data_IF_789559115515
#
_entry.id   IF_789559115515
#
_cell.length_a   1.000
_cell.length_b   1.000
_cell.length_c   1.000
_cell.angle_alpha   90.00
_cell.angle_beta   90.00
_cell.angle_gamma   90.00
#
_symmetry.space_group_name_H-M   'P 1'
#
loop_
_entity.id
_entity.type
_entity.pdbx_description
1 polymer ?
#
# COMPACT_ATOMS: atom_id res chain seq x y z
N UNK A 1 0.40 -11.75 -37.50
CA UNK A 1 1.25 -10.14 -37.14
C UNK A 1 0.13 -10.05 -36.13
N UNK A 2 -0.09 -10.28 -35.13
CA UNK A 2 -0.08 -10.00 -34.08
C UNK A 2 -0.26 -8.54 -33.53
N UNK A 3 -0.66 -7.82 -33.82
CA UNK A 3 -0.89 -6.28 -32.86
C UNK A 3 -0.42 -6.42 -31.40
N UNK A 4 0.89 -6.40 -30.96
CA UNK A 4 1.17 -5.51 -29.38
C UNK A 4 -0.10 -4.72 -29.19
N UNK A 5 -0.71 -4.75 -28.30
CA UNK A 5 -1.46 -3.75 -27.66
C UNK A 5 -0.86 -3.02 -26.92
N UNK A 6 -0.54 -1.69 -27.13
CA UNK A 6 0.69 -0.96 -26.11
C UNK A 6 0.05 -1.11 -24.65
N UNK A 7 0.74 -1.31 -23.78
CA UNK A 7 0.01 -1.23 -22.37
C UNK A 7 0.36 0.49 -22.39
N UNK A 8 -0.73 0.93 -22.07
CA UNK A 8 -0.35 2.61 -21.32
C UNK A 8 -0.48 2.31 -20.08
N UNK A 9 0.66 2.33 -19.21
CA UNK A 9 0.73 2.82 -17.74
C UNK A 9 0.12 4.24 -17.45
N UNK A 10 -0.83 4.31 -17.55
CA UNK A 10 -0.85 5.88 -16.63
C UNK A 10 -0.40 6.13 -15.19
N UNK A 11 0.91 6.54 -15.35
CA UNK A 11 1.46 7.05 -14.14
C UNK A 11 0.88 9.15 -14.04
N UNK A 12 0.09 8.59 -12.75
CA UNK A 12 -0.06 9.70 -12.00
C UNK A 12 1.25 10.21 -11.07
N UNK A 13 1.83 10.94 -11.94
CA UNK A 13 3.01 11.58 -10.68
C UNK A 13 2.16 12.67 -10.23
N UNK A 14 1.98 12.69 -8.95
CA UNK A 14 1.41 13.35 -7.62
C UNK A 14 2.70 14.15 -7.39
N UNK A 15 2.77 15.23 -8.15
CA UNK A 15 3.73 16.43 -7.61
C UNK A 15 2.84 17.51 -6.88
N UNK A 16 2.65 16.87 -5.47
CA UNK A 16 2.63 18.49 -4.78
C UNK A 16 3.66 19.56 -4.75
N UNK A 17 3.67 20.28 -5.68
CA UNK A 17 4.39 21.82 -5.65
C UNK A 17 3.90 22.44 -4.42
N UNK A 18 4.62 22.57 -3.66
CA UNK A 18 4.64 23.84 -2.95
C UNK A 18 5.11 24.96 -3.61
N UNK A 19 4.54 26.14 -3.29
CA UNK A 19 4.93 27.36 -4.80
C UNK A 19 5.78 28.05 -3.15
N UNK A 20 6.93 28.31 -3.38
CA UNK A 20 8.07 29.53 -3.46
C UNK A 20 9.52 28.76 -3.55
N UNK A 21 10.51 29.31 -4.33
CA UNK A 21 11.38 28.63 -4.82
C UNK A 21 12.75 29.28 -4.03
N UNK A 22 12.35 29.39 -2.86
CA UNK A 22 13.54 29.08 -1.26
C UNK A 22 13.15 28.11 -0.32
N UNK A 23 11.80 27.58 -0.38
CA UNK A 23 11.60 26.21 0.72
C UNK A 23 11.42 25.10 0.47
N UNK A 24 11.60 24.59 -1.43
CA UNK A 24 11.28 23.49 -1.95
C UNK A 24 12.14 22.43 -1.24
N UNK A 25 12.11 22.20 0.38
CA UNK A 25 12.42 20.53 1.00
C UNK A 25 10.85 20.19 0.43
N UNK A 26 11.11 19.00 -0.83
CA UNK A 26 10.49 17.98 -1.11
C UNK A 26 9.82 17.28 0.17
N UNK A 27 9.64 17.10 1.12
CA UNK A 27 8.86 15.56 1.84
C UNK A 27 7.68 15.40 0.85
N UNK A 28 7.86 13.67 0.63
CA UNK A 28 7.06 13.06 0.37
C UNK A 28 6.64 12.55 -1.77
N UNK A 29 7.51 11.73 -1.56
CA UNK A 29 7.74 11.06 -3.32
C UNK A 29 7.07 10.13 -3.69
N UNK A 30 5.45 10.24 -3.22
CA UNK A 30 5.12 9.04 -3.81
C UNK A 30 4.01 8.78 -5.32
N UNK A 31 4.92 8.17 -5.97
CA UNK A 31 4.16 8.40 -7.73
C UNK A 31 3.22 7.38 -7.30
N UNK A 32 1.94 7.27 -8.05
CA UNK A 32 1.01 6.05 -7.86
C UNK A 32 0.67 5.75 -9.55
N UNK A 33 0.96 4.38 -9.66
CA UNK A 33 0.74 3.51 -11.07
C UNK A 33 -0.73 3.56 -9.91
N UNK A 34 -1.62 3.93 -11.12
CA UNK A 34 -3.15 2.78 -10.52
C UNK A 34 -3.19 2.33 -12.11
N UNK A 35 -3.10 0.76 -11.94
CA UNK A 35 -2.78 -0.01 -13.20
C UNK A 35 -4.38 -0.49 -13.74
N UNK A 36 -4.78 -0.26 -14.71
CA UNK A 36 -5.32 -0.33 -15.43
C UNK A 36 -6.06 -2.15 -15.32
N UNK A 37 -6.67 -2.51 -14.76
CA UNK A 37 -7.11 -3.92 -14.85
C UNK A 37 -7.48 -4.43 -15.89
N UNK A 38 -6.62 -4.79 -16.27
CA UNK A 38 -6.64 -5.82 -17.74
C UNK A 38 -7.39 -7.44 -17.08
N UNK A 39 -8.62 -7.98 -17.44
CA UNK A 39 -9.03 -9.19 -17.21
C UNK A 39 -7.62 -10.44 -16.69
N UNK A 40 -7.38 -10.47 -15.77
CA UNK A 40 -6.70 -11.74 -15.45
C UNK A 40 -5.29 -10.99 -15.00
N UNK A 41 -5.06 -10.34 -15.24
CA UNK A 41 -3.51 -9.60 -14.43
C UNK A 41 -3.55 -9.05 -13.23
N UNK A 42 -3.07 -9.62 -11.80
CA UNK A 42 -2.92 -9.01 -10.56
C UNK A 42 -2.61 -7.55 -10.50
N UNK A 43 -3.02 -6.92 -9.50
CA UNK A 43 -2.82 -5.54 -9.15
C UNK A 43 -1.25 -5.74 -8.54
N UNK A 44 -0.43 -4.99 -8.56
CA UNK A 44 0.90 -4.53 -8.13
C UNK A 44 2.14 -4.82 -8.83
N UNK A 45 2.00 -5.28 -10.24
CA UNK A 45 2.93 -6.10 -11.14
C UNK A 45 4.39 -4.73 -11.23
N UNK A 46 4.30 -3.63 -10.85
CA UNK A 46 4.74 -2.11 -11.10
C UNK A 46 4.50 -1.64 -9.56
N UNK A 47 5.46 -0.94 -9.20
CA UNK A 47 5.49 -0.02 -8.16
C UNK A 47 6.66 1.19 -8.45
N UNK A 48 6.43 2.63 -8.20
CA UNK A 48 7.30 3.73 -8.64
C UNK A 48 7.50 4.30 -7.12
N UNK A 49 9.18 5.16 -7.07
CA UNK A 49 9.05 6.26 -6.05
C UNK A 49 9.91 7.04 -6.78
N UNK A 50 10.11 8.30 -6.10
CA UNK A 50 10.87 9.06 -6.79
C UNK A 50 11.59 10.08 -5.73
N UNK A 51 13.05 10.01 -6.05
CA UNK A 51 14.30 10.94 -5.04
C UNK A 51 13.91 12.19 -5.11
N UNK A 52 14.91 13.19 -4.13
CA UNK A 52 14.61 14.17 -3.89
C UNK A 52 15.96 14.85 -5.26
N UNK A 53 16.38 14.23 -6.35
CA UNK A 53 17.10 14.82 -7.02
C UNK A 53 16.12 14.89 -8.66
N UNK A 54 14.72 14.09 -8.22
CA UNK A 54 13.54 13.93 -9.28
C UNK A 54 13.86 12.98 -9.92
N UNK A 55 14.44 11.89 -9.64
CA UNK A 55 15.03 10.55 -10.52
C UNK A 55 13.85 9.60 -10.07
N UNK A 56 13.31 8.99 -11.20
CA UNK A 56 12.16 8.00 -10.96
C UNK A 56 12.69 6.43 -10.97
N UNK A 57 11.99 6.10 -9.78
CA UNK A 57 12.86 4.52 -9.80
C UNK A 57 11.71 3.69 -10.03
N UNK A 58 11.69 2.60 -10.54
CA UNK A 58 10.40 1.95 -11.14
C UNK A 58 11.14 0.45 -10.81
N UNK A 59 10.42 -0.59 -10.17
CA UNK A 59 10.37 -1.75 -10.02
C UNK A 59 9.05 -2.68 -10.29
N UNK A 60 9.45 -3.66 -11.34
CA UNK A 60 8.99 -4.45 -12.13
C UNK A 60 8.78 -6.26 -12.16
N UNK A 61 7.62 -6.65 -12.88
CA UNK A 61 7.91 -8.05 -13.07
C UNK A 61 6.96 -8.41 -14.11
N UNK A 62 7.99 -9.07 -14.86
CA UNK A 62 7.97 -9.43 -16.22
C UNK A 62 7.47 -10.91 -16.59
N UNK A 63 5.81 -10.92 -17.36
CA UNK A 63 5.53 -12.34 -17.66
C UNK A 63 5.81 -12.66 -19.05
N UNK A 64 6.66 -13.74 -19.20
CA UNK A 64 6.91 -14.08 -20.22
C UNK A 64 6.31 -15.75 -20.62
N UNK A 65 4.99 -15.35 -21.36
CA UNK A 65 4.11 -16.24 -21.62
C UNK A 65 4.88 -17.25 -22.80
N UNK A 66 5.57 -18.27 -22.46
CA UNK A 66 5.51 -19.31 -23.51
C UNK A 66 5.15 -21.01 -22.10
N UNK A 67 5.77 -21.25 -21.31
CA UNK A 67 5.62 -22.02 -20.81
C UNK A 67 5.61 -22.80 -19.71
N UNK A 68 5.75 -21.32 -18.48
CA UNK A 68 5.81 -21.15 -17.07
C UNK A 68 5.49 -19.86 -16.53
N UNK A 69 5.48 -20.07 -15.50
CA UNK A 69 4.98 -18.95 -14.06
C UNK A 69 6.07 -18.09 -14.00
N UNK A 70 7.19 -18.19 -14.72
CA UNK A 70 8.68 -17.46 -14.34
C UNK A 70 8.14 -15.62 -14.64
N UNK A 71 7.71 -15.29 -13.40
CA UNK A 71 7.67 -14.08 -13.24
C UNK A 71 9.22 -13.12 -12.93
N UNK A 72 9.91 -12.82 -14.09
CA UNK A 72 10.73 -12.11 -13.45
C UNK A 72 11.07 -10.36 -12.95
N UNK A 73 12.10 -10.33 -12.10
CA UNK A 73 11.91 -9.13 -10.91
C UNK A 73 13.30 -7.84 -11.73
N UNK A 74 12.89 -7.27 -12.33
CA UNK A 74 13.60 -5.86 -12.44
C UNK A 74 13.11 -4.24 -11.57
N UNK A 75 14.40 -3.35 -11.99
CA UNK A 75 14.47 -2.18 -11.65
C UNK A 75 15.00 -1.40 -12.17
N UNK A 76 14.77 -0.73 -12.68
CA UNK A 76 15.51 0.84 -13.30
C UNK A 76 15.22 2.42 -12.90
N UNK A 77 16.40 3.37 -12.99
CA UNK A 77 15.85 4.58 -12.73
C UNK A 77 15.96 5.70 -13.93
N UNK A 78 15.21 6.39 -13.92
CA UNK A 78 15.12 7.32 -15.31
C UNK A 78 15.06 8.67 -14.56
N UNK A 79 15.31 9.81 -15.22
CA UNK A 79 15.09 11.27 -14.92
C UNK A 79 13.52 11.66 -15.14
N UNK A 80 13.01 13.13 -14.74
CA UNK A 80 11.80 13.05 -15.42
C UNK A 80 11.22 13.19 -16.36
N UNK A 81 11.79 13.05 -17.60
CA UNK A 81 11.53 12.91 -18.96
C UNK A 81 11.04 11.64 -19.13
N UNK A 82 11.44 10.43 -18.54
CA UNK A 82 11.46 9.12 -18.89
C UNK A 82 12.69 8.44 -19.77
N UNK A 83 14.49 9.58 -19.16
CA UNK A 83 15.00 9.10 -19.87
C UNK A 83 15.88 8.02 -18.81
N UNK A 84 16.41 6.84 -19.36
CA UNK A 84 16.33 6.39 -18.49
C UNK A 84 18.42 6.19 -17.65
N UNK A 85 18.64 6.28 -16.69
CA UNK A 85 19.54 6.54 -16.12
C UNK A 85 20.72 5.55 -15.69
N UNK A 86 20.17 4.37 -15.65
CA UNK A 86 20.71 3.30 -15.14
C UNK A 86 20.82 1.93 -16.40
N UNK A 87 21.19 1.10 -16.43
CA UNK A 87 20.97 -0.27 -16.96
C UNK A 87 19.45 -0.57 -16.91
N UNK A 88 19.23 -1.93 -16.92
CA UNK A 88 18.40 -2.81 -15.89
C UNK A 88 18.93 -3.53 -15.12
N UNK A 89 18.44 -3.72 -14.14
CA UNK A 89 18.77 -4.35 -12.98
C UNK A 89 17.71 -5.48 -12.75
N UNK A 90 18.37 -6.75 -12.90
CA UNK A 90 17.67 -8.39 -12.47
C UNK A 90 17.65 -8.30 -10.73
N UNK A 91 16.41 -8.51 -10.49
CA UNK A 91 16.43 -8.30 -9.09
C UNK A 91 15.47 -10.71 -9.15
N UNK A 92 14.91 -10.95 -9.69
CA UNK A 92 15.10 -12.47 -9.97
C UNK A 92 16.08 -12.97 -9.33
N UNK A 93 15.57 -13.96 -8.48
CA UNK A 93 16.08 -14.91 -6.98
C UNK A 93 15.79 -16.16 -8.10
N UNK A 94 17.15 -17.19 -8.05
CA UNK A 94 17.17 -18.51 -8.95
C UNK A 94 16.25 -19.69 -8.29
N UNK A 95 15.36 -20.12 -8.93
CA UNK A 95 14.60 -21.30 -8.33
C UNK A 95 13.47 -20.24 -7.62
N UNK A 96 12.88 -19.45 -7.38
CA UNK A 96 11.93 -18.79 -7.09
C UNK A 96 11.04 -18.10 -8.02
N UNK A 97 9.84 -17.80 -7.70
CA UNK A 97 8.58 -17.20 -8.66
C UNK A 97 8.35 -15.81 -7.60
N UNK A 98 8.47 -14.76 -8.65
CA UNK A 98 7.41 -13.76 -7.67
C UNK A 98 6.21 -13.42 -7.73
N UNK A 99 5.13 -13.09 -7.26
CA UNK A 99 4.08 -12.95 -7.17
C UNK A 99 3.68 -11.71 -6.29
N UNK A 100 2.58 -10.94 -6.40
CA UNK A 100 1.88 -10.20 -5.94
C UNK A 100 2.47 -8.89 -6.58
N UNK A 101 2.54 -7.92 -5.04
CA UNK A 101 3.30 -6.75 -5.58
C UNK A 101 4.91 -6.50 -5.35
N UNK A 102 5.35 -5.76 -5.89
CA UNK A 102 6.89 -5.18 -5.73
C UNK A 102 6.96 -4.17 -5.21
N UNK A 103 6.78 -3.59 -3.76
CA UNK A 103 6.98 -1.92 -3.56
C UNK A 103 8.53 -1.58 -3.83
N UNK A 104 8.75 -0.61 -4.37
CA UNK A 104 9.61 0.25 -4.07
C UNK A 104 9.65 1.52 -3.09
N UNK A 105 10.66 1.98 -2.52
CA UNK A 105 10.76 3.16 -1.81
C UNK A 105 11.92 3.77 -1.79
N UNK A 106 11.86 4.92 -1.65
CA UNK A 106 13.41 5.61 -1.43
C UNK A 106 13.29 7.43 -0.60
N UNK A 107 14.11 7.77 -0.25
CA UNK A 107 14.75 8.92 0.27
C UNK A 107 14.81 9.99 -0.46
N UNK A 108 15.34 11.27 0.14
CA UNK A 108 15.58 12.50 -1.12
C UNK A 108 17.00 11.88 -1.60
N UNK A 109 17.82 11.32 -0.64
CA UNK A 109 19.15 11.23 -1.01
C UNK A 109 19.29 10.16 -2.31
N UNK A 110 18.49 9.28 -2.56
CA UNK A 110 18.27 8.08 -3.71
C UNK A 110 18.52 7.20 -2.81
N UNK A 111 18.62 6.84 -1.27
CA UNK A 111 18.94 5.54 -0.43
C UNK A 111 17.24 4.80 -0.85
N UNK A 112 17.46 3.56 -1.46
CA UNK A 112 16.03 2.97 -1.75
C UNK A 112 16.23 1.36 -1.79
N UNK A 113 14.83 1.01 -1.44
CA UNK A 113 14.71 -0.57 -0.65
C UNK A 113 13.64 -0.77 -1.53
N UNK A 114 13.41 -2.34 -1.87
CA UNK A 114 12.70 -2.76 -3.00
C UNK A 114 12.16 -4.17 -2.09
N UNK A 115 10.71 -4.56 -2.12
CA UNK A 115 10.59 -6.00 -1.37
C UNK A 115 9.73 -6.60 -2.50
N UNK A 116 9.19 -8.43 -2.19
CA UNK A 116 8.78 -8.83 -3.12
C UNK A 116 8.54 -10.15 -2.33
N UNK A 117 7.34 -10.68 -2.52
CA UNK A 117 6.85 -11.72 -2.02
C UNK A 117 7.09 -13.17 -3.65
N UNK A 118 7.32 -14.23 -2.76
CA UNK A 118 8.23 -15.25 -3.88
C UNK A 118 7.19 -16.24 -3.48
N UNK A 119 7.49 -16.80 -4.77
CA UNK A 119 6.75 -18.84 -4.06
C UNK A 119 8.29 -19.34 -4.08
N UNK A 120 8.36 -20.10 -3.40
CA UNK A 120 9.32 -21.16 -3.21
C UNK A 120 8.89 -22.41 -3.75
N UNK A 121 9.13 -23.05 -5.40
CA UNK A 121 8.44 -23.96 -6.13
C UNK A 121 9.51 -25.05 -5.18
N UNK A 122 10.63 -25.28 -4.71
CA UNK A 122 11.48 -26.14 -4.24
C UNK A 122 10.90 -27.11 -3.27
N UNK A 123 9.74 -26.74 -2.37
CA UNK A 123 9.07 -27.24 -1.32
C UNK A 123 7.92 -27.71 -1.66
N UNK A 124 7.57 -28.77 -0.52
CA UNK A 124 6.39 -29.15 -0.55
C UNK A 124 5.56 -29.05 0.17
N UNK A 125 4.71 -28.92 1.60
CA UNK A 125 4.13 -27.92 0.21
C UNK A 125 4.25 -26.43 0.06
N UNK A 126 4.07 -26.10 -1.20
CA UNK A 126 4.91 -24.53 -1.59
C UNK A 126 4.58 -23.28 -0.41
N UNK A 127 5.46 -23.07 -0.50
CA UNK A 127 5.53 -21.99 0.65
C UNK A 127 5.45 -20.57 0.07
N UNK A 128 5.18 -19.35 0.48
CA UNK A 128 5.47 -17.77 0.12
C UNK A 128 6.29 -16.99 1.13
N UNK A 129 7.20 -16.58 0.51
CA UNK A 129 8.21 -15.73 1.49
C UNK A 129 8.82 -14.21 0.93
N UNK A 130 8.65 -13.35 1.63
CA UNK A 130 8.88 -12.29 1.46
C UNK A 130 10.50 -11.97 1.13
N UNK A 131 11.35 -11.19 0.21
CA UNK A 131 12.42 -11.04 0.48
C UNK A 131 12.68 -9.49 -0.07
N UNK A 132 14.10 -8.82 0.99
CA UNK A 132 13.62 -7.11 0.47
C UNK A 132 15.59 -7.25 -0.07
N UNK A 133 15.62 -6.32 -0.81
CA UNK A 133 17.16 -5.61 -1.15
C UNK A 133 16.55 -4.04 -0.47
N UNK A 134 17.88 -4.05 -0.05
CA UNK A 134 18.28 -2.99 0.51
C UNK A 134 19.96 -2.38 -0.28
N UNK A 135 19.72 -0.57 -0.92
CA UNK A 135 20.87 -0.10 -1.30
C UNK A 135 21.52 0.26 -0.32
N UNK A 136 22.67 0.75 -0.76
CA UNK A 136 24.21 1.59 -0.15
C UNK A 136 23.36 3.15 0.25
N UNK A 137 23.56 3.88 0.39
CA UNK A 137 23.55 5.58 0.28
C UNK A 137 23.80 6.14 -1.02
N UNK A 138 24.37 5.66 -2.56
CA UNK A 138 24.32 5.70 -3.26
C UNK A 138 23.15 5.18 -4.48
N UNK A 139 22.19 4.29 -3.89
CA UNK A 139 20.89 4.37 -4.77
C UNK A 139 21.63 2.15 -5.48
N UNK A 140 22.73 2.39 -5.05
CA UNK A 140 22.95 0.66 -5.54
C UNK A 140 22.37 -0.37 -4.58
N UNK A 141 20.98 -1.48 -5.17
CA UNK A 141 20.54 -2.62 -4.21
C UNK A 141 21.93 -3.35 -3.88
N UNK A 142 22.07 -4.16 -2.61
CA UNK A 142 22.72 -5.19 -2.36
C UNK A 142 22.08 -6.38 -3.08
N UNK A 143 22.42 -7.97 -2.24
CA UNK A 143 22.31 -9.01 -2.33
C UNK A 143 20.63 -8.95 -1.89
N UNK A 144 19.47 -9.82 -1.74
CA UNK A 144 18.58 -10.10 -1.06
C UNK A 144 18.54 -11.01 0.06
N UNK A 145 17.86 -10.66 1.02
CA UNK A 145 17.29 -11.78 1.91
C UNK A 145 16.08 -11.60 2.04
N UNK A 146 15.95 -12.94 3.08
CA UNK A 146 14.22 -13.19 3.46
C UNK A 146 14.03 -12.63 4.25
N UNK A 147 12.76 -12.10 5.10
CA UNK A 147 12.29 -11.58 6.03
C UNK A 147 11.89 -12.42 7.57
N UNK A 148 12.01 -12.27 8.26
CA UNK A 148 12.20 -12.70 9.65
C UNK A 148 10.62 -13.55 9.68
N UNK A 149 10.60 -14.84 10.32
CA UNK A 149 8.93 -15.74 10.52
C UNK A 149 8.38 -15.51 9.27
N UNK A 150 9.00 -15.27 8.09
CA UNK A 150 7.68 -14.73 6.72
C UNK A 150 7.59 -16.44 6.40
N UNK A 151 6.37 -17.14 6.53
CA UNK A 151 6.40 -18.50 5.96
C UNK A 151 5.14 -18.50 5.98
N UNK A 152 4.23 -18.47 4.48
CA UNK A 152 2.80 -18.80 4.19
C UNK A 152 2.19 -19.38 3.52
N UNK A 153 1.11 -20.18 4.23
CA UNK A 153 1.02 -21.20 2.79
C UNK A 153 0.25 -20.64 1.54
N UNK A 154 0.12 -21.59 0.31
CA UNK A 154 -0.02 -21.30 -0.93
C UNK A 154 -1.66 -20.06 -0.95
N UNK A 155 -2.30 -20.57 -0.43
CA UNK A 155 -3.45 -19.49 -0.30
C UNK A 155 -3.40 -18.32 0.16
N UNK A 156 -2.36 -17.52 0.72
CA UNK A 156 -2.13 -16.05 1.01
C UNK A 156 -1.44 -15.59 0.64
N UNK A 157 -1.78 -13.90 -0.18
CA UNK A 157 -1.01 -13.29 -0.95
C UNK A 157 -0.81 -12.38 -0.02
N UNK A 158 0.79 -12.38 0.32
CA UNK A 158 0.96 -10.85 0.68
C UNK A 158 1.46 -9.89 0.48
N UNK A 159 1.40 -8.96 0.75
CA UNK A 159 1.54 -7.39 -0.26
C UNK A 159 2.23 -6.59 0.66
N UNK A 160 3.56 -7.09 1.01
CA UNK A 160 4.66 -6.52 1.93
C UNK A 160 4.56 -4.48 1.53
N UNK A 161 4.62 -4.04 2.89
CA UNK A 161 4.49 -2.45 2.92
C UNK A 161 5.81 -1.68 2.94
N UNK A 162 6.10 -0.71 2.60
CA UNK A 162 8.05 -0.32 2.51
C UNK A 162 7.80 0.86 2.33
N UNK A 163 9.03 1.21 3.82
CA UNK A 163 9.33 2.85 3.38
C UNK A 163 10.59 3.57 3.41
N UNK A 164 11.17 3.93 3.18
CA UNK A 164 12.73 4.54 3.41
C UNK A 164 12.53 6.20 4.21
N UNK A 165 13.12 6.35 5.28
CA UNK A 165 13.20 7.51 5.82
C UNK A 165 14.09 8.54 5.58
N UNK A 166 14.29 9.73 5.94
CA UNK A 166 15.11 10.83 5.29
C UNK A 166 16.28 10.45 5.87
N UNK A 167 16.57 9.72 7.44
CA UNK A 167 17.79 9.57 7.15
C UNK A 167 18.29 7.96 6.66
N UNK A 168 17.57 7.83 6.01
CA UNK A 168 17.94 6.30 5.22
C UNK A 168 17.73 4.88 6.00
N UNK A 169 16.90 5.17 7.29
CA UNK A 169 16.17 3.86 7.98
C UNK A 169 15.45 3.24 6.56
N UNK A 170 15.20 1.70 6.71
CA UNK A 170 14.22 1.08 5.71
C UNK A 170 13.48 0.60 6.65
N UNK A 171 11.81 0.59 6.59
CA UNK A 171 10.72 0.02 7.36
C UNK A 171 10.00 -0.93 6.43
N UNK A 172 10.18 -1.92 6.79
CA UNK A 172 9.04 -2.69 5.76
C UNK A 172 8.06 -3.82 6.74
N UNK A 173 6.66 -3.41 6.27
CA UNK A 173 5.60 -4.39 7.51
C UNK A 173 5.16 -5.79 6.23
N UNK A 174 4.51 -7.06 6.97
CA UNK A 174 3.98 -7.89 6.16
C UNK A 174 3.47 -8.43 7.17
N UNK A 175 2.34 -9.00 6.22
CA UNK A 175 1.53 -10.27 6.92
C UNK A 175 1.84 -11.72 7.34
N UNK A 176 1.88 -12.01 8.48
CA UNK A 176 2.21 -13.52 8.81
C UNK A 176 0.92 -14.32 9.38
N UNK A 177 0.76 -16.02 8.71
CA UNK A 177 -0.45 -16.58 9.68
C UNK A 177 0.11 -18.05 10.48
N UNK A 178 1.46 -17.49 10.72
CA UNK A 178 1.99 -18.79 11.28
C UNK A 178 1.76 -19.15 13.12
N UNK A 179 1.07 -18.12 13.80
CA UNK A 179 1.25 -17.27 14.85
C UNK A 179 -0.27 -17.52 15.90
N UNK A 180 -0.54 -19.02 16.07
CA UNK A 180 -1.89 -19.13 16.69
C UNK A 180 -3.27 -18.89 16.34
N UNK A 181 -3.27 -18.93 15.25
CA UNK A 181 -4.63 -19.08 14.32
C UNK A 181 -4.64 -17.75 13.99
N UNK A 182 -4.08 -16.70 14.55
CA UNK A 182 -4.87 -14.95 14.46
C UNK A 182 -3.37 -14.66 13.31
N UNK A 183 -3.76 -14.21 12.07
CA UNK A 183 -3.04 -13.63 11.19
C UNK A 183 -2.36 -12.12 12.09
N UNK A 184 -1.16 -12.26 11.60
CA UNK A 184 -0.83 -11.06 12.27
C UNK A 184 -0.01 -10.42 11.42
N UNK A 185 0.02 -9.22 11.57
CA UNK A 185 1.05 -8.03 10.76
C UNK A 185 2.13 -7.71 11.67
N UNK A 186 3.44 -7.90 11.11
CA UNK A 186 4.58 -7.90 11.68
C UNK A 186 5.78 -6.65 10.84
N UNK A 187 6.41 -5.97 11.51
CA UNK A 187 7.67 -5.42 10.82
C UNK A 187 8.97 -5.30 11.56
N UNK A 188 10.07 -5.29 10.21
CA UNK A 188 11.37 -4.61 11.23
C UNK A 188 11.84 -3.24 10.62
N UNK A 189 12.78 -2.82 10.84
CA UNK A 189 13.47 -1.75 10.99
C UNK A 189 15.21 -1.95 10.78
N UNK A 190 15.28 -1.35 9.88
CA UNK A 190 16.80 -1.06 8.93
C UNK A 190 17.53 -0.25 8.96
N UNK A 191 18.50 0.01 9.85
CA UNK A 191 19.25 1.25 10.01
C UNK A 191 19.80 2.01 8.92
N UNK A 192 20.35 2.78 9.25
CA UNK A 192 20.90 3.78 7.94
C UNK A 192 22.19 3.04 6.90
N UNK A 193 22.74 2.18 8.02
CA UNK A 193 23.66 0.66 7.63
C UNK A 193 22.95 -0.36 7.11
N UNK A 194 22.31 -0.70 6.78
CA UNK A 194 21.53 -1.80 6.41
C UNK A 194 21.28 -2.60 7.61
N UNK A 195 21.86 -2.49 8.75
CA UNK A 195 21.46 -3.18 10.26
C UNK A 195 20.27 -3.42 10.70
N UNK A 196 19.87 -4.63 11.48
CA UNK A 196 18.78 -4.88 11.82
C UNK A 196 18.71 -4.24 13.03
N UNK A 197 17.71 -3.20 13.23
CA UNK A 197 17.72 -2.48 14.67
C UNK A 197 16.87 -3.36 15.56
N UNK A 198 15.95 -4.06 15.64
CA UNK A 198 15.84 -5.05 16.35
C UNK A 198 15.22 -6.64 15.82
N UNK A 199 14.35 -7.62 16.72
CA UNK A 199 13.93 -9.11 15.86
C UNK A 199 12.33 -8.34 15.78
N UNK A 200 11.63 -8.82 14.49
CA UNK A 200 10.44 -8.94 14.06
C UNK A 200 9.22 -8.66 15.72
N UNK A 201 8.86 -7.48 15.14
CA UNK A 201 7.91 -6.87 15.94
C UNK A 201 6.30 -7.13 15.47
N UNK A 202 5.43 -6.94 16.39
CA UNK A 202 3.79 -7.60 15.84
C UNK A 202 3.50 -6.11 15.57
N UNK A 203 2.95 -5.47 14.85
CA UNK A 203 2.05 -3.99 14.68
C UNK A 203 1.08 -4.71 14.85
N UNK A 204 0.03 -5.60 14.76
CA UNK A 204 -1.34 -5.85 15.17
C UNK A 204 -1.00 -6.44 16.31
N UNK A 205 -2.40 -5.89 17.28
CA UNK A 205 -2.18 -6.48 18.92
C UNK A 205 -2.73 -7.85 19.18
N UNK A 206 -3.80 -8.46 18.34
CA UNK A 206 -4.51 -9.52 18.50
C UNK A 206 -5.80 -9.19 19.21
N UNK A 207 -5.66 -7.94 19.13
CA UNK A 207 -6.95 -7.42 19.83
C UNK A 207 -8.73 -8.19 19.12
N UNK A 208 -8.72 -7.75 17.72
CA UNK A 208 -9.53 -8.72 16.94
C UNK A 208 -9.09 -9.82 16.91
N UNK A 209 -10.05 -10.99 16.57
CA UNK A 209 -10.06 -12.55 15.99
C UNK A 209 -10.10 -12.27 14.84
N UNK A 210 -8.48 -12.59 13.99
CA UNK A 210 -8.37 -12.73 12.62
C UNK A 210 -8.61 -13.70 12.23
N UNK A 211 -8.81 -13.74 11.01
CA UNK A 211 -8.72 -14.87 9.58
C UNK A 211 -7.96 -14.60 8.67
N UNK A 212 -7.25 -13.42 8.69
CA UNK A 212 -6.45 -12.76 7.37
C UNK A 212 -5.95 -11.38 7.77
N UNK A 213 -4.45 -10.65 7.57
CA UNK A 213 -4.32 -9.97 7.50
C UNK A 213 -3.56 -9.49 5.56
N UNK A 214 -3.50 -8.34 5.44
CA UNK A 214 -3.07 -8.11 4.10
C UNK A 214 -2.71 -7.08 3.99
N UNK A 215 -2.32 -6.33 2.69
CA UNK A 215 -2.28 -5.21 2.16
C UNK A 215 -1.74 -4.22 2.85
N UNK A 216 -0.56 -4.47 3.67
CA UNK A 216 0.29 -3.98 4.26
C UNK A 216 0.99 -2.58 3.18
N UNK A 217 0.84 -1.06 4.14
CA UNK A 217 1.19 0.01 3.67
C UNK A 217 2.04 0.46 4.54
N UNK A 218 3.07 1.39 4.20
CA UNK A 218 4.10 2.08 5.22
C UNK A 218 3.91 3.28 5.12
N UNK A 219 3.95 4.43 5.88
CA UNK A 219 4.56 5.85 5.68
C UNK A 219 5.53 6.17 6.67
N UNK A 220 6.53 7.19 6.64
CA UNK A 220 7.43 7.38 7.49
C UNK A 220 7.30 8.87 7.48
N UNK A 221 7.71 9.96 8.54
CA UNK A 221 7.90 10.80 8.26
C UNK A 221 9.39 11.66 8.35
N UNK A 222 9.87 12.57 7.98
CA UNK A 222 11.35 12.36 8.23
C UNK A 222 11.58 12.69 9.82
N UNK A 223 10.94 12.74 10.50
CA UNK A 223 11.60 12.04 11.66
C UNK A 223 11.30 10.83 12.25
N UNK A 224 11.47 10.22 11.49
CA UNK A 224 11.52 8.15 11.53
C UNK A 224 10.28 8.12 11.88
N UNK A 225 8.71 8.54 12.79
CA UNK A 225 7.89 8.20 13.19
C UNK A 225 7.36 7.60 11.55
N UNK A 226 6.52 6.76 11.86
CA UNK A 226 5.58 5.76 11.12
C UNK A 226 4.14 5.32 11.24
N UNK A 227 3.51 5.25 10.62
CA UNK A 227 2.45 4.42 10.42
C UNK A 227 2.21 3.38 9.47
N UNK A 228 1.66 2.31 10.11
CA UNK A 228 1.21 0.45 9.26
C UNK A 228 -0.06 1.27 9.30
N UNK A 229 -0.65 0.67 8.14
CA UNK A 229 -1.98 0.13 7.64
C UNK A 229 -2.35 -1.14 7.21
N UNK A 230 -3.50 -1.72 7.17
CA UNK A 230 -3.59 -2.98 6.71
C UNK A 230 -4.64 -3.02 6.50
N UNK A 231 -5.10 -4.09 6.22
CA UNK A 231 -7.03 -5.03 6.09
C UNK A 231 -6.68 -5.72 6.85
N UNK A 232 -7.53 -6.75 7.29
CA UNK A 232 -7.52 -7.27 8.57
C UNK A 232 -9.21 -8.24 8.69
N UNK A 233 -9.23 -9.54 8.99
CA UNK A 233 -11.05 -10.04 9.29
C UNK A 233 -11.68 -9.78 10.32
N UNK A 234 -12.40 -9.44 10.50
CA UNK A 234 -12.71 -8.93 11.87
C UNK A 234 -14.14 -10.09 12.18
N UNK A 235 -13.70 -10.85 13.33
CA UNK A 235 -14.60 -11.83 13.75
C UNK A 235 -15.62 -11.29 15.00
N UNK A 236 -16.75 -11.54 15.20
CA UNK A 236 -17.43 -11.55 16.08
C UNK A 236 -18.27 -10.82 17.15
N UNK A 237 -18.20 -9.49 16.70
CA UNK A 237 -19.60 -8.76 17.54
C UNK A 237 -21.23 -8.81 17.19
N UNK A 238 -21.56 -8.37 18.58
CA UNK A 238 -22.98 -9.27 18.24
C UNK A 238 -23.86 -8.07 17.22
N UNK A 239 -23.57 -7.25 16.70
CA UNK A 239 -24.17 -6.12 16.01
C UNK A 239 -23.60 -6.37 14.29
N UNK A 240 -22.57 -7.11 14.22
CA UNK A 240 -21.38 -7.41 12.93
C UNK A 240 -21.43 -8.74 12.46
N UNK A 241 -22.73 -9.54 12.36
CA UNK A 241 -22.34 -10.98 12.04
C UNK A 241 -21.81 -11.52 10.68
N UNK A 242 -21.16 -11.11 10.50
CA UNK A 242 -20.09 -11.33 8.92
C UNK A 242 -18.88 -10.66 9.04
N UNK A 243 -18.11 -12.31 8.71
CA UNK A 243 -16.42 -11.73 8.23
C UNK A 243 -16.47 -10.68 6.80
N UNK A 244 -15.95 -9.81 7.33
CA UNK A 244 -16.00 -8.71 6.77
C UNK A 244 -14.00 -8.41 6.74
N UNK A 245 -13.30 -7.63 6.07
CA UNK A 245 -12.02 -7.18 5.57
C UNK A 245 -12.13 -5.37 6.20
N UNK A 246 -11.57 -5.64 6.90
CA UNK A 246 -11.45 -3.82 7.81
C UNK A 246 -9.93 -2.96 7.12
N UNK A 247 -10.38 -1.86 7.60
CA UNK A 247 -8.88 -1.18 7.39
C UNK A 247 -8.66 -1.18 9.12
N UNK A 248 -7.39 -1.19 9.15
CA UNK A 248 -6.21 -1.17 10.55
C UNK A 248 -5.40 -0.25 10.23
N UNK A 249 -4.86 0.38 11.36
CA UNK A 249 -3.48 1.43 11.58
C UNK A 249 -3.31 1.31 12.66
N UNK A 250 -1.74 1.28 12.87
CA UNK A 250 -1.15 2.07 14.03
C UNK A 250 -0.08 2.93 13.22
N UNK A 251 0.15 3.79 14.52
CA UNK A 251 1.45 4.65 14.33
C UNK A 251 2.40 4.28 15.74
N UNK A 252 3.75 4.36 15.21
CA UNK A 252 5.02 4.36 15.90
C UNK A 252 6.28 5.26 15.67
N UNK A 253 6.85 5.24 17.16
CA UNK A 253 7.97 6.26 17.17
C UNK A 253 8.95 5.47 16.34
N UNK A 254 10.27 6.83 15.94
CA UNK A 254 11.25 6.58 15.11
C UNK A 254 11.78 5.51 15.67
N UNK A 255 11.56 5.01 16.58
CA UNK A 255 12.40 3.47 17.29
C UNK A 255 11.47 2.23 16.99
N UNK A 256 10.20 2.70 16.51
CA UNK A 256 9.55 1.45 16.19
C UNK A 256 8.62 1.15 17.60
N UNK A 257 8.39 1.47 18.58
CA UNK A 257 7.63 1.39 19.50
C UNK A 257 5.92 1.87 19.25
N UNK A 258 5.18 1.17 19.46
CA UNK A 258 3.75 1.76 18.66
C UNK A 258 3.38 2.50 20.20
N UNK A 259 2.96 3.74 19.39
CA UNK A 259 2.30 5.07 20.02
C UNK A 259 0.82 5.30 20.51
N UNK A 260 0.22 4.30 19.49
CA UNK A 260 -1.34 4.12 20.00
C UNK A 260 -1.39 2.18 20.00
N UNK A 261 -2.66 1.95 20.83
CA UNK A 261 -3.07 0.82 20.53
C UNK A 261 -3.33 0.64 18.63
N UNK A 262 -4.50 -0.40 18.42
CA UNK A 262 -4.60 -0.71 17.41
C UNK A 262 -6.23 0.18 17.17
N UNK A 263 -5.68 0.16 15.90
CA UNK A 263 -6.91 1.55 14.92
C UNK A 263 -7.88 0.78 14.46
N UNK A 264 -9.57 0.24 14.27
CA UNK A 264 -9.60 0.25 13.29
C UNK A 264 -10.57 1.29 12.72
N UNK A 265 -10.05 1.81 11.72
CA UNK A 265 -9.99 2.95 10.86
C UNK A 265 -11.42 2.84 10.25
N UNK A 266 -12.16 2.03 10.01
CA UNK A 266 -13.94 1.66 9.91
C UNK A 266 -15.05 2.82 10.45
N UNK A 267 -15.93 3.22 9.90
CA UNK A 267 -16.63 3.97 10.30
C UNK A 267 -17.46 4.10 11.45
N UNK A 268 -16.92 4.93 12.45
CA UNK A 268 -17.98 4.72 13.71
C UNK A 268 -19.01 5.95 13.62
N UNK A 269 -20.28 5.68 13.19
CA UNK A 269 -21.51 6.95 13.45
C UNK A 269 -22.22 6.66 12.07
N UNK A 270 -21.97 5.83 10.80
CA UNK A 270 -23.00 5.75 10.06
C UNK A 270 -24.12 4.11 10.36
N UNK A 271 -25.12 5.11 11.57
CA UNK A 271 -26.05 3.67 12.14
C UNK A 271 -26.99 3.34 11.22
N UNK A 272 -27.45 3.62 9.74
CA UNK A 272 -28.29 3.44 8.67
C UNK A 272 -27.64 2.63 8.14
N UNK A 273 -26.43 2.09 8.05
CA UNK A 273 -25.84 1.46 6.90
C UNK A 273 -24.75 0.41 7.56
N UNK A 274 -24.49 0.66 9.21
CA UNK A 274 -23.33 0.00 10.33
C UNK A 274 -24.52 -1.63 10.65
N UNK A 275 -25.79 -0.64 10.71
CA UNK A 275 -26.93 -1.86 11.38
C UNK A 275 -28.06 -2.10 10.92
N UNK A 276 -28.05 -1.80 9.41
CA UNK A 276 -29.01 -1.59 8.37
C UNK A 276 -29.35 -3.36 8.00
N UNK A 277 -29.45 -4.03 7.73
CA UNK A 277 -30.17 -5.21 7.02
C UNK A 277 -29.27 -6.26 6.53
N UNK A 278 -29.18 -7.07 7.48
CA UNK A 278 -28.59 -8.78 6.89
C UNK A 278 -29.28 -9.20 6.05
N UNK A 279 -30.37 -8.90 5.31
CA UNK A 279 -30.78 -9.76 4.29
C UNK A 279 -30.07 -9.05 2.85
N UNK A 280 -28.97 -8.73 3.04
CA UNK A 280 -28.17 -7.85 1.74
C UNK A 280 -26.55 -8.19 1.73
N UNK A 281 -26.12 -9.05 2.48
CA UNK A 281 -24.76 -9.91 2.69
C UNK A 281 -25.18 -11.19 2.17
N UNK A 282 -25.61 -11.64 0.97
CA UNK A 282 -25.26 -13.25 0.83
C UNK A 282 -24.93 -13.52 -0.09
N UNK A 283 -23.41 -13.58 0.30
CA UNK A 283 -22.49 -14.65 -0.52
C UNK A 283 -20.80 -14.82 0.28
N UNK A 284 -20.81 -14.60 1.68
CA UNK A 284 -19.49 -14.38 1.85
C UNK A 284 -18.29 -13.78 0.93
N UNK A 285 -18.54 -12.69 0.41
CA UNK A 285 -17.53 -12.08 -0.53
C UNK A 285 -17.19 -10.47 0.28
N UNK A 286 -15.96 -10.85 0.83
CA UNK A 286 -16.03 -9.66 2.05
C UNK A 286 -15.67 -8.28 1.00
N UNK A 287 -16.09 -6.88 1.61
CA UNK A 287 -15.74 -6.15 1.02
C UNK A 287 -13.92 -5.89 1.08
N UNK A 288 -13.07 -5.82 0.21
CA UNK A 288 -11.98 -5.60 0.08
C UNK A 288 -11.84 -3.78 0.11
N UNK A 289 -11.64 -3.81 1.85
CA UNK A 289 -11.27 -2.45 2.22
C UNK A 289 -9.91 -2.45 2.47
N UNK A 290 -8.66 -2.15 1.15
CA UNK A 290 -7.66 -1.95 1.30
C UNK A 290 -7.41 -0.91 2.04
N UNK A 291 -6.24 -0.22 2.39
CA UNK A 291 -6.35 0.81 3.24
C UNK A 291 -4.92 1.16 2.20
N UNK A 292 -4.49 2.98 1.83
CA UNK A 292 -3.66 3.68 2.03
C UNK A 292 -3.40 4.49 3.26
N UNK A 293 -2.05 4.86 3.30
CA UNK A 293 -1.42 5.66 4.87
C UNK A 293 -0.60 6.99 4.03
N UNK A 294 -1.07 7.78 5.17
CA UNK A 294 -0.15 9.44 4.47
C UNK A 294 0.27 9.68 6.12
N UNK A 295 1.48 10.07 6.49
CA UNK A 295 2.28 10.76 7.57
C UNK A 295 2.47 12.23 7.03
N UNK A 296 2.27 13.11 8.25
CA UNK A 296 2.95 14.29 8.62
C UNK A 296 3.95 14.45 8.99
N UNK A 297 4.97 15.64 9.34
CA UNK A 297 6.05 15.76 9.85
C UNK A 297 6.23 16.14 11.00
N UNK A 298 4.77 16.31 11.60
CA UNK A 298 4.35 16.31 13.16
C UNK A 298 3.91 14.66 14.07
N UNK A 299 3.47 13.89 12.82
CA UNK A 299 3.36 12.73 13.36
C UNK A 299 1.92 12.52 13.33
N UNK A 300 1.00 13.59 12.85
CA UNK A 300 -0.56 13.18 12.27
C UNK A 300 -0.63 12.41 11.31
N UNK A 301 -1.59 12.06 10.88
CA UNK A 301 -1.72 11.04 10.05
C UNK A 301 -3.15 10.84 9.36
N UNK A 302 -3.30 10.14 8.25
CA UNK A 302 -4.37 9.93 7.38
C UNK A 302 -4.14 8.89 6.90
N UNK A 303 -5.33 7.92 6.81
CA UNK A 303 -5.72 6.55 6.08
C UNK A 303 -6.44 7.12 4.99
N UNK A 304 -6.42 6.53 4.05
CA UNK A 304 -7.85 6.30 3.05
C UNK A 304 -7.65 4.85 2.54
N UNK A 305 -9.30 4.90 2.49
CA UNK A 305 -9.55 3.12 2.10
C UNK A 305 -11.02 3.05 1.54
N UNK A 306 -10.95 2.10 0.85
CA UNK A 306 -12.32 1.66 0.01
C UNK A 306 -13.27 1.07 1.01
N UNK A 307 -14.78 1.28 0.72
CA UNK A 307 -15.78 0.75 0.78
C UNK A 307 -16.82 0.13 -0.21
N UNK A 308 -16.96 -1.33 -0.44
CA UNK A 308 -18.11 -1.80 -1.09
C UNK A 308 -19.26 -1.78 -0.19
N UNK A 309 -20.57 -1.57 -1.03
CA UNK A 309 -21.77 -1.83 -0.78
C UNK A 309 -22.43 -2.92 -1.57
N UNK A 310 -22.59 -4.05 -0.88
CA UNK A 310 -23.85 -4.97 -1.81
C UNK A 310 -22.85 -5.72 -2.30
N UNK A 311 -24.38 -6.89 -2.99
CA UNK A 311 -24.11 -7.85 -4.33
C UNK A 311 -24.32 -7.54 -5.60
N UNK A 312 -25.73 -6.23 -5.84
CA UNK A 312 -26.25 -6.08 -6.86
C UNK A 312 -25.68 -4.84 -7.58
N UNK A 313 -24.57 -4.25 -6.91
CA UNK A 313 -24.02 -2.86 -7.51
C UNK A 313 -23.02 -2.93 -6.36
N UNK A 314 -21.76 -2.91 -7.03
CA UNK A 314 -20.41 -2.48 -5.78
C UNK A 314 -20.67 -1.24 -6.34
N UNK A 315 -21.30 0.10 -5.32
CA UNK A 315 -20.72 1.56 -4.92
C UNK A 315 -19.73 1.50 -4.51
N UNK A 316 -19.18 2.08 -5.26
CA UNK A 316 -17.28 2.78 -5.05
C UNK A 316 -17.49 3.72 -3.84
N UNK A 317 -17.31 3.52 -2.60
CA UNK A 317 -17.24 4.56 -1.71
C UNK A 317 -15.57 4.77 -0.98
N UNK A 318 -15.29 6.09 -1.19
CA UNK A 318 -13.39 6.31 -1.11
C UNK A 318 -13.83 6.99 -0.15
N UNK A 319 -12.88 6.63 1.26
CA UNK A 319 -13.10 7.58 2.51
C UNK A 319 -11.52 7.89 2.78
N UNK A 320 -11.66 9.01 3.54
CA UNK A 320 -10.58 9.50 4.43
C UNK A 320 -10.08 9.51 5.91
N UNK A 321 -9.74 8.96 6.56
CA UNK A 321 -10.01 9.47 8.10
C UNK A 321 -8.64 10.03 8.97
N UNK A 322 -8.48 11.07 9.73
CA UNK A 322 -7.32 11.73 10.22
C UNK A 322 -7.61 11.29 11.42
N UNK A 323 -6.01 11.16 12.20
CA UNK A 323 -5.85 11.32 13.23
C UNK A 323 -4.83 12.19 13.64
N UNK A 324 -4.31 12.53 15.18
CA UNK A 324 -3.18 12.48 15.46
C UNK A 324 -2.68 12.26 15.56
N UNK A 325 -1.36 12.13 16.06
CA UNK A 325 0.23 11.47 16.15
C UNK A 325 -0.25 10.32 17.61
N UNK A 326 -1.08 10.79 18.31
CA UNK A 326 -1.36 9.48 19.43
C UNK A 326 -2.79 8.66 19.08
N UNK A 327 -2.93 8.81 17.13
CA UNK A 327 -4.16 8.08 17.08
C UNK A 327 -5.57 7.67 17.46
N UNK A 328 -5.31 9.35 18.25
CA UNK A 328 -6.79 9.66 17.93
C UNK A 328 -7.81 10.75 16.87
N UNK A 329 -9.02 10.05 16.72
CA UNK A 329 -9.44 10.92 15.47
C UNK A 329 -10.00 12.23 15.27
N UNK A 330 -9.32 13.29 14.26
CA UNK A 330 -9.77 14.56 14.73
C UNK A 330 -11.07 14.88 14.22
N UNK A 331 -11.95 14.13 13.44
CA UNK A 331 -12.90 14.12 13.26
C UNK A 331 -13.75 12.75 12.26
N UNK A 332 -14.50 12.83 12.01
CA UNK A 332 -15.62 11.75 11.14
C UNK A 332 -14.65 11.44 9.91
N UNK A 333 -15.46 9.83 9.34
CA UNK A 333 -14.65 10.09 7.94
C UNK A 333 -15.59 11.28 6.51
N UNK A 334 -14.54 11.40 6.13
CA UNK A 334 -14.59 12.20 4.53
C UNK A 334 -14.88 11.20 3.86
N UNK A 335 -16.44 11.31 2.70
CA UNK A 335 -16.47 10.76 1.79
C UNK A 335 -15.90 11.51 0.75
N UNK A 336 -15.22 11.00 -0.36
CA UNK A 336 -14.24 11.27 -1.46
C UNK A 336 -14.88 11.39 -2.48
N UNK A 337 -15.30 10.27 -3.12
CA UNK A 337 -16.09 10.49 -4.71
C UNK A 337 -17.59 10.78 -4.42
N UNK A 338 -17.94 12.03 -5.28
CA UNK A 338 -19.33 12.31 -5.97
C UNK A 338 -20.14 11.67 -6.54
N UNK A 339 -19.85 10.64 -7.48
CA UNK A 339 -20.77 9.58 -8.13
C UNK A 339 -20.17 8.66 -7.64
N UNK A 340 -20.84 7.15 -7.77
CA UNK A 340 -21.24 6.29 -7.18
C UNK A 340 -21.60 5.26 -8.69
N UNK A 341 -20.99 4.56 -9.06
CA UNK A 341 -21.37 3.84 -9.99
C UNK A 341 -21.56 2.49 -9.56
N UNK A 342 -21.78 1.37 -10.30
CA UNK A 342 -22.31 0.25 -10.17
C UNK A 342 -20.81 -0.74 -11.00
N UNK A 343 -20.00 -1.42 -10.16
CA UNK A 343 -18.61 -2.11 -10.90
C UNK A 343 -18.41 -3.52 -9.93
N UNK A 344 -18.24 -4.06 -10.88
CA UNK A 344 -17.12 -5.31 -10.03
C UNK A 344 -15.51 -5.03 -10.31
N UNK A 345 -15.05 -5.45 -8.60
CA UNK A 345 -13.58 -4.72 -8.58
C UNK A 345 -12.48 -3.68 -8.84
N UNK A 346 -13.31 -2.55 -8.22
CA UNK A 346 -12.23 -0.97 -8.27
C UNK A 346 -10.78 -0.95 -7.55
N UNK A 347 -10.02 -0.37 -7.95
CA UNK A 347 -8.78 0.01 -7.00
C UNK A 347 -8.24 0.56 -6.20
N UNK A 348 -7.47 0.56 -4.80
CA UNK A 348 -7.74 1.09 -3.31
C UNK A 348 -7.44 2.27 -3.74
N UNK A 349 -7.74 3.37 -3.05
CA UNK A 349 -7.21 4.68 -2.97
C UNK A 349 -5.47 5.13 -2.83
N UNK A 350 -5.24 5.55 -3.16
CA UNK A 350 -3.72 5.88 -2.79
C UNK A 350 -3.95 7.64 -2.42
N UNK A 351 -3.09 7.66 -1.21
CA UNK A 351 -3.14 8.99 -0.78
C UNK A 351 -1.77 9.47 -0.13
N UNK A 352 -0.77 10.90 -0.73
CA UNK A 352 -0.32 11.61 -0.26
C UNK A 352 -0.49 12.58 0.47
N UNK A 353 0.37 13.42 1.77
CA UNK A 353 0.25 14.40 2.18
C UNK A 353 1.29 15.49 2.25
N UNK A 354 1.31 16.65 2.31
CA UNK A 354 2.56 17.14 2.42
C UNK A 354 2.70 17.91 4.24
N UNK A 355 3.48 18.84 4.18
CA UNK A 355 4.03 19.09 5.82
C UNK A 355 3.35 19.81 6.10
N UNK A 356 2.15 20.37 5.94
CA UNK A 356 1.40 21.65 6.31
C UNK A 356 0.17 20.69 6.81
N UNK A 357 -0.26 19.27 6.06
CA UNK A 357 -1.60 18.74 6.17
C UNK A 357 -2.39 19.02 4.77
N UNK A 358 -2.22 19.47 3.36
CA UNK A 358 -2.48 19.20 2.38
C UNK A 358 -2.74 17.98 2.37
N UNK A 359 -3.94 17.68 1.22
CA UNK A 359 -3.84 15.79 1.05
C UNK A 359 -4.19 15.60 -0.46
N UNK A 360 -3.49 15.02 -1.14
CA UNK A 360 -4.19 14.49 -2.34
C UNK A 360 -4.19 12.84 -2.23
N UNK A 361 -5.71 12.50 -3.17
CA UNK A 361 -6.47 11.18 -2.64
C UNK A 361 -6.64 11.08 -4.17
N UNK A 362 -5.78 10.05 -5.10
CA UNK A 362 -5.81 9.26 -6.28
C UNK A 362 -6.99 8.24 -5.85
N UNK A 363 -7.94 8.08 -6.41
CA UNK A 363 -9.31 6.73 -6.73
C UNK A 363 -9.25 6.90 -8.28
N UNK A 364 -10.18 5.69 -8.45
CA UNK A 364 -10.83 5.45 -10.23
C UNK A 364 -12.18 5.37 -9.68
N UNK A 365 -13.03 5.66 -10.72
CA UNK A 365 -14.46 5.66 -10.57
C UNK A 365 -14.35 4.90 -12.51
N UNK A 366 -15.28 3.90 -12.24
CA UNK A 366 -15.76 3.21 -13.82
C UNK A 366 -17.27 4.64 -14.21
N UNK A 367 -16.99 4.90 -14.97
CA UNK A 367 -17.44 6.03 -15.47
C UNK A 367 -19.34 5.27 -16.58
N UNK A 368 -18.93 4.23 -17.02
CA UNK A 368 -19.69 3.48 -18.47
C UNK A 368 -19.93 2.25 -17.41
N UNK A 369 -22.00 2.02 -17.87
CA UNK A 369 -22.71 1.03 -17.30
C UNK A 369 -22.03 -0.67 -17.91
N UNK A 370 -21.35 -0.43 -19.04
CA UNK A 370 -20.58 -1.60 -19.54
C UNK A 370 -19.46 -1.72 -20.56
N UNK A 371 -18.45 -0.74 -19.99
CA UNK A 371 -17.61 -0.08 -20.24
C UNK A 371 -16.54 -0.27 -19.36
N UNK A 372 -15.12 -0.70 -20.03
CA UNK A 372 -13.92 -0.94 -19.39
C UNK A 372 -13.24 -0.04 -19.17
N UNK A 373 -13.85 0.82 -19.41
CA UNK A 373 -13.45 2.58 -19.09
C UNK A 373 -13.56 3.57 -17.82
N UNK A 374 -12.20 3.04 -17.21
CA UNK A 374 -11.41 3.29 -16.08
C UNK A 374 -11.25 4.83 -16.00
N UNK A 375 -11.36 5.50 -15.58
CA UNK A 375 -10.93 7.13 -15.33
C UNK A 375 -10.87 7.77 -13.75
N UNK A 376 -9.44 8.14 -13.97
CA UNK A 376 -8.73 8.10 -12.73
C UNK A 376 -9.29 9.77 -12.14
N UNK A 377 -9.19 9.79 -11.09
CA UNK A 377 -8.88 11.24 -10.60
C UNK A 377 -8.35 11.51 -9.03
N UNK A 378 -8.25 12.62 -9.06
CA UNK A 378 -7.53 13.04 -7.86
C UNK A 378 -8.86 14.32 -7.12
N UNK A 379 -8.92 14.47 -5.60
CA UNK A 379 -9.16 15.03 -4.96
C UNK A 379 -8.23 15.35 -3.70
N UNK A 380 -7.68 16.84 -3.67
CA UNK A 380 -7.26 17.66 -3.03
C UNK A 380 -7.92 18.13 -2.04
N UNK A 381 -7.78 17.93 -0.65
CA UNK A 381 -8.19 18.56 0.17
C UNK A 381 -6.79 19.52 1.05
N UNK A 382 -7.68 20.99 1.58
CA UNK A 382 -6.67 21.65 2.50
C UNK A 382 -6.56 20.86 4.35
N UNK A 383 -5.87 21.16 5.23
CA UNK A 383 -5.52 20.87 6.34
C UNK A 383 -6.89 20.99 6.97
N UNK A 384 -7.60 21.29 6.90
CA UNK A 384 -8.78 21.69 7.37
C UNK A 384 -9.90 20.23 7.20
N UNK A 385 -9.59 19.81 5.89
CA UNK A 385 -10.29 18.85 5.46
C UNK A 385 -11.42 19.02 4.57
N UNK A 386 -11.40 20.54 3.97
CA UNK A 386 -12.52 20.64 2.92
C UNK A 386 -11.53 20.60 2.19
N UNK A 387 -12.49 20.44 1.12
CA UNK A 387 -12.05 19.97 -0.73
C UNK A 387 -11.74 21.24 -1.27
N UNK A 388 -10.56 21.29 -2.09
CA UNK A 388 -9.84 22.43 -2.85
C UNK A 388 -10.32 22.16 -4.18
N UNK A 389 -10.31 21.06 -5.07
CA UNK A 389 -10.65 20.73 -6.11
C UNK A 389 -9.72 19.29 -6.27
N UNK A 390 -10.68 19.00 -7.85
CA UNK A 390 -9.63 17.54 -8.49
C UNK A 390 -9.35 17.67 -9.29
#
# INVERSE_FOLDING_TARGET
MSTLSKCYIFLIVAILACGSASQAKFALSKAFIIDPWFAGVAPGLVDVAIDGKNQIHVAWQNHTAASGLSYFLYYRSFDLYGNPLTDVHNLTIPGLVAIGSIPIACNSWGKLAVACCMNDTSIVPLQRRSYLWLSNATGQLGSPFELELDRLPPSETPYPGLAVSESGRTIVAWANDQINNSDSVYYEMYDENNQKMFPSRAASTGEYSFHGARDCKVSVAPSGRFVISWSAKHNGEPNWPFLSWQPHARAFDADGNPMCGEILVACEGFPETCSGDPAYFHDGKASDNIPDVAIQDNGDFVVSYRRDNSMDCLQEYYFVRRYNADGTPKGPNIHINDQTNCIAWPQPPRIASDSIGNLLVAFQINTGWNSDLWNNFGQRFDPTGARIGG
#
